data_IF_036713429461
#
_entry.id   IF_036713429461
#
_cell.length_a   1.000
_cell.length_b   1.000
_cell.length_c   1.000
_cell.angle_alpha   90.00
_cell.angle_beta   90.00
_cell.angle_gamma   90.00
#
_symmetry.space_group_name_H-M   'P 1'
#
loop_
_entity.id
_entity.type
_entity.pdbx_description
1 polymer ?
#
# COMPACT_ATOMS: atom_id res chain seq x y z
N UNK A 1 40.93 16.02 -19.51
CA UNK A 1 39.20 16.19 -19.56
C UNK A 1 38.04 15.00 -18.85
N UNK A 2 37.83 15.58 -18.17
CA UNK A 2 37.02 14.60 -17.20
C UNK A 2 35.15 14.17 -18.22
N UNK A 3 35.15 13.29 -18.13
CA UNK A 3 34.21 12.50 -18.85
C UNK A 3 33.79 11.94 -17.29
N UNK A 4 32.73 12.41 -16.93
CA UNK A 4 32.13 11.33 -15.60
C UNK A 4 30.32 11.37 -16.22
N UNK A 5 30.56 10.24 -17.03
CA UNK A 5 29.21 9.60 -17.04
C UNK A 5 28.89 9.16 -15.84
N UNK A 6 27.74 9.92 -14.92
CA UNK A 6 26.73 9.23 -14.07
C UNK A 6 25.64 8.11 -14.52
N UNK A 7 26.11 6.88 -14.67
CA UNK A 7 25.14 6.11 -14.85
C UNK A 7 23.97 5.97 -13.90
N UNK A 8 22.63 6.44 -14.14
CA UNK A 8 21.79 6.66 -12.93
C UNK A 8 21.20 4.76 -13.12
N UNK A 9 21.47 4.48 -11.56
CA UNK A 9 20.93 3.14 -11.27
C UNK A 9 19.47 2.89 -11.33
N UNK A 10 19.77 2.00 -12.51
CA UNK A 10 18.54 1.16 -12.56
C UNK A 10 17.79 -0.07 -11.03
N UNK A 11 16.32 0.35 -10.92
CA UNK A 11 15.89 -0.55 -9.94
C UNK A 11 16.11 -1.39 -9.93
N UNK A 12 16.70 -2.86 -8.96
CA UNK A 12 16.46 -3.86 -8.69
C UNK A 12 15.90 -4.52 -8.27
N UNK A 13 15.33 -5.70 -8.66
CA UNK A 13 14.09 -6.55 -8.40
C UNK A 13 15.16 -8.12 -7.68
N UNK A 14 14.81 -8.46 -6.09
CA UNK A 14 15.58 -9.59 -5.79
C UNK A 14 14.83 -10.57 -4.92
N UNK A 15 14.37 -12.04 -5.38
CA UNK A 15 13.83 -12.87 -5.06
C UNK A 15 14.27 -14.30 -5.29
N UNK A 16 14.62 -15.53 -4.82
CA UNK A 16 14.69 -15.29 -3.15
C UNK A 16 15.79 -16.15 -2.56
N UNK A 17 16.41 -15.73 -1.06
CA UNK A 17 17.14 -16.48 -0.41
C UNK A 17 17.05 -17.42 -0.40
N UNK A 18 18.00 -18.41 -1.28
CA UNK A 18 18.56 -19.57 -1.13
C UNK A 18 18.53 -20.24 0.35
N UNK A 19 18.66 -21.48 1.47
CA UNK A 19 18.44 -22.17 2.18
C UNK A 19 20.03 -21.94 2.89
N UNK A 20 20.98 -21.53 2.05
CA UNK A 20 22.20 -21.55 2.35
C UNK A 20 22.33 -19.76 2.50
N UNK A 21 21.76 -19.12 2.49
CA UNK A 21 21.87 -17.80 3.36
C UNK A 21 22.63 -16.40 1.77
N UNK A 22 22.85 -17.20 0.75
CA UNK A 22 23.32 -16.50 -0.39
C UNK A 22 21.68 -16.35 -1.14
N UNK A 23 22.45 -14.60 -1.59
CA UNK A 23 21.55 -14.01 -2.59
C UNK A 23 21.87 -14.28 -3.96
N UNK A 24 21.27 -14.71 -4.96
CA UNK A 24 21.04 -14.73 -6.37
C UNK A 24 20.19 -13.85 -7.05
N UNK A 25 20.75 -13.22 -7.82
CA UNK A 25 20.03 -12.44 -8.52
C UNK A 25 19.20 -13.56 -9.85
N UNK A 26 17.92 -13.43 -9.75
CA UNK A 26 17.19 -14.89 -10.91
C UNK A 26 16.64 -13.75 -12.38
N UNK A 27 16.47 -12.94 -12.28
CA UNK A 27 15.88 -11.49 -13.20
C UNK A 27 16.26 -10.26 -13.20
N UNK A 28 16.29 -9.54 -14.06
CA UNK A 28 16.46 -8.05 -14.36
C UNK A 28 15.24 -7.83 -14.99
N UNK A 29 14.56 -7.06 -14.70
CA UNK A 29 12.96 -6.68 -14.91
C UNK A 29 12.96 -5.14 -15.45
N UNK A 30 13.61 -5.16 -16.86
CA UNK A 30 13.71 -3.53 -17.43
C UNK A 30 12.27 -3.31 -18.63
N UNK A 31 11.47 -2.21 -17.83
CA UNK A 31 10.87 -1.54 -18.63
C UNK A 31 10.08 -0.13 -18.60
N UNK A 32 10.65 0.18 -16.97
CA UNK A 32 10.57 1.73 -16.43
C UNK A 32 11.91 2.62 -17.33
N UNK A 33 11.07 3.57 -17.65
CA UNK A 33 12.06 4.75 -17.86
C UNK A 33 12.39 5.45 -16.80
N UNK A 34 12.14 5.29 -16.02
CA UNK A 34 12.52 6.26 -14.69
C UNK A 34 12.47 5.84 -13.22
N UNK A 35 12.91 6.11 -12.34
CA UNK A 35 12.57 5.48 -10.95
C UNK A 35 11.41 4.63 -10.80
N UNK A 36 11.18 3.69 -10.20
CA UNK A 36 10.89 2.76 -9.51
C UNK A 36 10.39 2.99 -8.15
N UNK A 37 9.35 3.27 -7.02
CA UNK A 37 8.20 3.67 -6.23
C UNK A 37 8.59 2.79 -5.76
N UNK A 38 7.51 1.83 -6.14
CA UNK A 38 6.81 0.86 -4.94
C UNK A 38 6.81 -0.64 -5.84
N UNK A 39 6.37 -1.83 -4.98
CA UNK A 39 6.17 -2.91 -5.52
C UNK A 39 5.14 -3.50 -4.97
N UNK A 40 4.66 -4.89 -5.50
CA UNK A 40 3.77 -5.30 -4.45
C UNK A 40 3.60 -6.70 -5.42
N UNK A 41 3.46 -7.82 -4.54
CA UNK A 41 3.30 -8.71 -5.08
C UNK A 41 1.74 -9.54 -4.38
N UNK A 42 1.57 -9.90 -5.80
CA UNK A 42 0.27 -10.60 -5.70
C UNK A 42 -0.13 -11.97 -5.03
N UNK A 43 -1.36 -12.52 -4.73
CA UNK A 43 -1.50 -13.30 -3.85
C UNK A 43 -0.88 -15.22 -4.71
N UNK A 44 0.12 -15.67 -4.23
CA UNK A 44 0.38 -16.73 -5.30
C UNK A 44 -0.86 -17.81 -5.80
N UNK A 45 -1.90 -17.29 -5.42
CA UNK A 45 -3.11 -18.35 -6.01
C UNK A 45 -3.05 -17.68 -7.44
N UNK A 46 -2.62 -16.51 -7.76
CA UNK A 46 -2.52 -16.27 -8.96
C UNK A 46 -1.36 -16.75 -9.68
N UNK A 47 -0.49 -17.18 -9.16
CA UNK A 47 1.04 -17.44 -9.96
C UNK A 47 2.10 -16.45 -9.49
N UNK A 48 3.21 -16.57 -10.11
CA UNK A 48 4.11 -15.23 -9.76
C UNK A 48 4.26 -14.04 -10.63
N UNK A 49 3.05 -13.45 -9.73
CA UNK A 49 2.40 -11.94 -10.34
C UNK A 49 3.35 -11.06 -9.44
N UNK A 50 3.45 -9.95 -9.83
CA UNK A 50 4.52 -8.43 -9.07
C UNK A 50 4.19 -7.58 -10.34
N UNK A 51 3.55 -6.41 -8.97
CA UNK A 51 3.19 -4.98 -10.07
C UNK A 51 4.23 -4.48 -9.63
N UNK A 52 4.73 -3.01 -10.64
CA UNK A 52 5.88 -2.27 -10.46
C UNK A 52 5.42 -0.63 -10.32
N UNK A 53 5.53 0.23 -9.65
CA UNK A 53 4.82 1.68 -9.99
C UNK A 53 6.02 2.47 -10.50
N UNK A 54 5.80 3.54 -11.43
CA UNK A 54 6.93 4.50 -11.59
C UNK A 54 6.93 5.79 -11.58
N UNK A 55 8.27 6.76 -11.62
CA UNK A 55 7.75 7.89 -11.95
C UNK A 55 7.73 8.24 -13.63
N UNK A 56 7.65 7.45 -14.36
CA UNK A 56 7.34 7.20 -15.68
C UNK A 56 5.84 7.34 -15.84
N UNK A 57 5.39 7.45 -14.97
CA UNK A 57 3.42 7.28 -14.82
C UNK A 57 2.81 6.14 -15.31
N UNK A 58 3.81 4.91 -15.26
CA UNK A 58 3.33 3.16 -15.78
C UNK A 58 3.06 2.60 -14.79
N UNK A 59 2.36 1.60 -14.64
CA UNK A 59 1.58 0.72 -13.84
C UNK A 59 2.34 -0.51 -14.46
N UNK A 60 3.44 -1.31 -14.21
CA UNK A 60 3.84 -2.44 -15.07
C UNK A 60 3.48 -3.71 -14.19
N UNK A 61 2.76 -4.85 -14.72
CA UNK A 61 2.73 -6.15 -14.10
C UNK A 61 3.56 -7.06 -15.00
N UNK A 62 4.17 -7.81 -13.91
CA UNK A 62 4.97 -9.02 -14.56
C UNK A 62 4.30 -10.13 -14.21
N UNK A 63 4.80 -11.15 -15.19
CA UNK A 63 4.39 -12.54 -15.03
C UNK A 63 5.48 -13.18 -15.21
N UNK A 64 5.53 -14.46 -14.17
CA UNK A 64 6.98 -15.67 -14.10
C UNK A 64 5.88 -17.14 -14.38
N UNK A 65 7.04 -17.10 -15.52
CA UNK A 65 6.53 -18.67 -16.22
C UNK A 65 7.65 -19.65 -16.62
N UNK A 66 7.45 -20.74 -15.63
CA UNK A 66 8.87 -21.44 -15.72
C UNK A 66 9.79 -20.85 -15.56
N UNK A 67 10.44 -19.84 -14.41
CA UNK A 67 11.71 -19.13 -13.89
C UNK A 67 11.95 -17.99 -15.00
N UNK A 68 11.07 -17.63 -15.84
CA UNK A 68 11.26 -16.69 -17.03
C UNK A 68 10.19 -15.36 -16.66
N UNK A 69 10.85 -14.43 -16.30
CA UNK A 69 9.84 -12.91 -16.16
C UNK A 69 9.70 -12.38 -17.40
N UNK A 70 7.98 -11.90 -18.03
CA UNK A 70 7.91 -11.05 -18.51
C UNK A 70 6.75 -9.96 -18.36
N UNK A 71 6.41 -9.03 -19.11
CA UNK A 71 5.62 -7.83 -19.08
C UNK A 71 4.72 -8.85 -19.56
N UNK A 72 3.29 -8.85 -18.69
CA UNK A 72 2.22 -9.23 -18.61
C UNK A 72 1.21 -8.27 -19.38
N UNK A 73 1.13 -7.22 -18.64
CA UNK A 73 0.31 -5.60 -18.42
C UNK A 73 1.23 -4.44 -18.39
N UNK A 74 0.68 -3.96 -19.27
CA UNK A 74 1.62 -2.24 -18.95
C UNK A 74 0.33 -1.39 -19.31
N UNK A 75 0.10 -0.50 -18.23
CA UNK A 75 -1.11 0.23 -17.72
C UNK A 75 -0.08 1.85 -17.97
N UNK A 76 -0.76 2.83 -18.32
CA UNK A 76 -0.39 4.17 -18.35
C UNK A 76 -1.74 5.13 -18.64
N UNK A 77 -2.57 4.84 -17.40
CA UNK A 77 -4.36 5.66 -17.56
C UNK A 77 -3.36 6.84 -16.58
N UNK A 78 -2.62 7.18 -15.62
CA UNK A 78 -2.39 8.27 -14.83
C UNK A 78 -1.36 9.44 -15.70
N UNK A 79 -1.15 10.79 -15.50
CA UNK A 79 -0.85 11.54 -15.85
C UNK A 79 0.64 12.17 -15.42
N UNK A 80 0.83 12.03 -14.14
CA UNK A 80 1.76 12.05 -13.28
C UNK A 80 2.49 10.52 -12.42
N UNK A 81 3.46 11.10 -12.06
CA UNK A 81 3.92 9.64 -10.90
C UNK A 81 3.03 8.63 -10.29
N UNK A 82 3.03 7.07 -10.26
CA UNK A 82 2.36 6.33 -9.25
C UNK A 82 3.55 6.40 -8.07
N UNK A 83 3.09 6.87 -6.70
CA UNK A 83 3.87 6.78 -6.16
C UNK A 83 3.66 5.40 -5.36
N UNK A 84 2.27 5.06 -5.09
CA UNK A 84 1.86 3.48 -4.63
C UNK A 84 1.10 2.64 -5.44
N UNK A 85 1.59 1.56 -4.97
CA UNK A 85 0.71 0.32 -5.17
C UNK A 85 0.45 -0.91 -4.34
N UNK A 86 -0.47 -1.80 -4.53
CA UNK A 86 -1.13 -2.59 -3.71
C UNK A 86 -1.84 -3.72 -4.38
N UNK A 87 -1.74 -4.90 -4.34
CA UNK A 87 -2.86 -6.01 -4.29
C UNK A 87 -3.86 -6.20 -3.58
N UNK A 88 -5.22 -6.05 -4.21
CA UNK A 88 -6.10 -6.50 -3.13
C UNK A 88 -6.19 -8.24 -2.51
N UNK A 89 -6.63 -8.22 -1.43
CA UNK A 89 -6.60 -9.59 -1.13
C UNK A 89 -7.45 -10.82 -1.64
N UNK A 90 -6.48 -11.46 -2.04
CA UNK A 90 -6.88 -12.99 -2.86
C UNK A 90 -8.84 -13.19 -3.34
N UNK A 91 -9.21 -12.96 -1.68
CA UNK A 91 -10.78 -13.25 -2.03
C UNK A 91 -12.09 -12.38 -2.52
N UNK A 92 -10.97 -11.00 -2.88
CA UNK A 92 -11.22 -10.05 -4.02
C UNK A 92 -11.22 -10.45 -5.38
N UNK A 93 -10.68 -11.33 -5.35
CA UNK A 93 -9.86 -11.52 -7.00
C UNK A 93 -8.23 -10.84 -7.41
N UNK A 94 -7.97 -10.54 -8.18
CA UNK A 94 -7.10 -10.20 -8.54
C UNK A 94 -7.09 -8.75 -9.20
N UNK A 95 -7.19 -7.66 -7.92
CA UNK A 95 -7.40 -6.49 -8.23
C UNK A 95 -6.25 -5.78 -7.50
N UNK A 96 -5.59 -4.48 -8.35
CA UNK A 96 -4.64 -4.13 -8.40
C UNK A 96 -4.55 -2.60 -8.12
N UNK A 97 -4.58 -1.77 -6.95
CA UNK A 97 -4.63 -0.46 -6.67
C UNK A 97 -3.89 0.32 -6.85
N UNK A 98 -3.70 1.85 -7.29
CA UNK A 98 -2.42 2.56 -7.80
C UNK A 98 -3.02 3.63 -6.85
N UNK A 99 -2.20 4.77 -6.84
CA UNK A 99 -2.16 5.86 -6.32
C UNK A 99 -0.86 6.78 -6.72
N UNK A 100 -1.72 8.16 -7.53
CA UNK A 100 -0.92 8.84 -8.30
C UNK A 100 -0.56 10.42 -8.06
N UNK A 101 0.08 10.88 -8.22
CA UNK A 101 0.61 12.58 -8.22
C UNK A 101 -0.61 13.37 -9.15
N UNK A 102 -1.17 12.22 -10.12
CA UNK A 102 -2.06 13.34 -10.54
C UNK A 102 -3.30 13.12 -9.80
N UNK A 103 -3.65 13.14 -9.02
CA UNK A 103 -4.25 13.25 -7.91
C UNK A 103 -5.75 12.74 -8.32
N UNK A 104 -5.09 11.51 -8.89
CA UNK A 104 -6.04 10.34 -8.84
C UNK A 104 -5.43 8.87 -8.10
N UNK A 105 -6.98 7.45 -7.84
CA UNK A 105 -6.35 6.33 -8.04
C UNK A 105 -6.75 5.56 -9.33
N UNK A 106 -5.83 4.68 -9.26
CA UNK A 106 -6.59 3.60 -10.66
C UNK A 106 -6.52 2.37 -9.72
N UNK A 107 -7.82 1.69 -10.90
CA UNK A 107 -7.96 0.57 -10.10
C UNK A 107 -7.87 -0.58 -11.14
N UNK A 108 -7.11 -1.63 -11.57
CA UNK A 108 -7.01 -2.73 -12.28
C UNK A 108 -7.88 -3.89 -11.97
N UNK A 109 -8.77 -4.66 -12.44
CA UNK A 109 -9.21 -5.86 -11.72
C UNK A 109 -8.92 -6.61 -13.35
N UNK A 110 -8.69 -7.68 -12.75
CA UNK A 110 -8.00 -8.74 -14.02
C UNK A 110 -9.53 -9.75 -13.98
N UNK A 111 -9.86 -10.29 -15.35
CA UNK A 111 -11.31 -10.90 -15.76
C UNK A 111 -10.42 -11.83 -16.03
N UNK A 112 -10.53 -13.25 -15.55
CA UNK A 112 -10.34 -14.42 -16.04
C UNK A 112 -11.31 -15.22 -16.84
N UNK A 113 -11.98 -14.89 -16.91
CA UNK A 113 -12.93 -15.33 -18.44
C UNK A 113 -12.43 -14.86 -19.51
N UNK A 114 -12.31 -13.21 -19.70
CA UNK A 114 -11.66 -12.92 -20.85
C UNK A 114 -10.03 -12.84 -21.23
N UNK A 115 -9.54 -12.79 -19.82
CA UNK A 115 -8.22 -13.14 -19.40
C UNK A 115 -7.38 -11.27 -20.28
N UNK A 116 -8.08 -10.49 -19.71
CA UNK A 116 -7.94 -9.30 -19.90
C UNK A 116 -8.35 -8.23 -18.97
N UNK A 117 -7.24 -7.02 -18.41
CA UNK A 117 -7.60 -5.90 -17.19
C UNK A 117 -8.70 -5.15 -17.55
N UNK A 118 -9.59 -5.30 -16.31
CA UNK A 118 -10.00 -3.96 -16.55
C UNK A 118 -9.84 -2.46 -15.92
N UNK A 119 -9.62 -1.76 -16.75
CA UNK A 119 -9.27 -0.39 -16.16
C UNK A 119 -9.97 0.76 -15.79
N UNK A 120 -9.76 0.97 -14.03
CA UNK A 120 -10.82 2.13 -13.75
C UNK A 120 -9.94 2.91 -13.20
N UNK A 121 -10.68 4.26 -12.97
CA UNK A 121 -10.04 5.34 -12.22
C UNK A 121 -10.45 6.58 -11.57
N UNK A 122 -10.34 6.14 -10.03
CA UNK A 122 -11.06 7.38 -9.60
C UNK A 122 -10.70 8.75 -9.54
N UNK A 123 -11.23 9.37 -10.55
CA UNK A 123 -10.52 10.87 -10.55
C UNK A 123 -10.84 11.80 -9.46
N UNK A 124 -9.57 12.78 -9.10
CA UNK A 124 -10.00 13.77 -8.11
C UNK A 124 -9.89 13.03 -6.47
N UNK A 125 -9.17 11.98 -6.38
CA UNK A 125 -9.18 11.38 -5.36
C UNK A 125 -8.52 12.58 -4.06
N UNK A 126 -7.61 13.28 -4.47
CA UNK A 126 -7.19 13.84 -3.70
C UNK A 126 -7.01 15.19 -4.39
N UNK A 127 -6.71 16.46 -3.46
CA UNK A 127 -6.86 17.80 -4.25
C UNK A 127 -5.44 18.23 -4.67
N UNK A 128 -4.44 17.10 -3.75
CA UNK A 128 -2.92 18.00 -4.10
C UNK A 128 -2.17 16.42 -4.57
N UNK A 129 -2.74 15.35 -4.96
CA UNK A 129 -1.82 14.17 -5.60
C UNK A 129 -1.91 13.14 -4.34
N UNK A 130 -2.48 11.93 -4.66
CA UNK A 130 -2.23 10.67 -3.71
C UNK A 130 -0.84 9.85 -3.90
N UNK A 131 -0.29 9.98 -2.31
CA UNK A 131 0.86 9.44 -1.87
C UNK A 131 1.18 7.89 -1.87
N UNK A 132 -0.07 7.55 -0.66
CA UNK A 132 -0.48 5.63 -0.90
C UNK A 132 -1.92 5.31 -0.40
N UNK A 133 -1.58 3.69 -0.75
CA UNK A 133 -3.23 3.95 -0.87
C UNK A 133 -2.85 2.20 -0.44
N UNK A 134 -3.99 1.71 0.50
CA UNK A 134 -3.62 0.13 1.07
C UNK A 134 -5.30 -0.54 1.23
N UNK A 135 -5.09 -1.99 1.35
CA UNK A 135 -6.48 -2.45 1.14
C UNK A 135 -7.17 -2.53 2.28
N UNK A 136 -8.69 -2.43 2.72
CA UNK A 136 -8.94 -2.94 3.96
C UNK A 136 -8.68 -4.79 4.09
N UNK A 137 -9.04 -5.26 4.90
CA UNK A 137 -8.81 -6.87 5.16
C UNK A 137 -10.28 -7.20 4.55
N UNK A 138 -10.03 -8.21 4.44
CA UNK A 138 -11.63 -8.68 3.76
C UNK A 138 -12.81 -8.70 4.74
N UNK A 139 -13.97 -8.26 4.68
CA UNK A 139 -14.97 -8.19 5.02
C UNK A 139 -16.39 -9.00 4.32
N UNK A 140 -16.61 -10.46 5.39
CA UNK A 140 -17.49 -11.01 4.65
C UNK A 140 -18.88 -10.09 5.29
N UNK A 141 -19.84 -9.68 3.96
CA UNK A 141 -20.86 -9.34 4.42
C UNK A 141 -22.33 -10.24 4.45
N UNK A 142 -21.92 -11.00 3.67
CA UNK A 142 -23.45 -12.03 3.70
C UNK A 142 -22.57 -13.40 3.91
N UNK A 143 -22.97 -14.30 4.78
CA UNK A 143 -22.67 -15.60 4.83
C UNK A 143 -24.06 -16.88 4.52
N UNK A 144 -24.84 -16.18 3.77
CA UNK A 144 -25.90 -16.98 3.79
C UNK A 144 -25.56 -17.48 2.52
N UNK A 145 -26.51 -18.98 1.95
CA UNK A 145 -26.02 -19.59 1.73
C UNK A 145 -25.35 -20.16 0.04
N UNK A 146 -24.79 -19.52 -0.73
CA UNK A 146 -24.51 -19.44 -1.99
C UNK A 146 -23.26 -18.18 -2.30
N UNK A 147 -23.71 -17.11 -2.30
CA UNK A 147 -22.74 -15.79 -2.55
C UNK A 147 -22.43 -15.44 -1.80
N UNK A 148 -20.77 -15.78 -1.15
CA UNK A 148 -19.66 -14.74 -0.36
C UNK A 148 -19.79 -13.56 -1.18
N UNK A 149 -20.51 -12.52 -0.76
CA UNK A 149 -20.18 -11.21 -0.96
C UNK A 149 -18.92 -10.19 -0.09
N UNK A 150 -18.36 -9.96 -0.90
CA UNK A 150 -16.93 -9.53 -0.18
C UNK A 150 -17.32 -7.60 -0.67
N UNK A 151 -16.95 -7.07 0.74
CA UNK A 151 -17.19 -5.33 0.31
C UNK A 151 -15.37 -5.02 -0.30
N UNK A 152 -15.50 -4.54 -1.45
CA UNK A 152 -13.91 -3.87 -1.51
C UNK A 152 -14.05 -2.83 -1.14
N UNK A 153 -12.93 -2.05 -0.03
CA UNK A 153 -12.91 -1.12 0.45
C UNK A 153 -11.32 -1.25 0.48
N UNK A 154 -10.83 0.62 0.44
CA UNK A 154 -9.37 0.93 0.61
C UNK A 154 -9.25 1.94 1.00
N UNK A 155 -8.35 2.32 1.90
CA UNK A 155 -7.83 3.60 2.74
C UNK A 155 -6.77 4.40 1.21
N UNK A 156 -6.64 5.71 1.72
CA UNK A 156 -5.82 6.13 0.36
C UNK A 156 -5.20 7.99 1.18
N UNK A 157 -4.10 8.19 1.04
CA UNK A 157 -3.93 9.30 1.62
C UNK A 157 -3.48 10.44 0.48
N UNK A 158 -2.82 11.62 0.72
CA UNK A 158 -2.42 12.59 0.07
C UNK A 158 -1.86 13.80 0.59
N UNK A 159 -1.17 14.83 -0.57
CA UNK A 159 -1.07 15.94 -0.08
C UNK A 159 -1.74 16.68 0.08
N UNK A 160 -3.25 16.50 0.53
CA UNK A 160 -4.11 17.49 0.98
C UNK A 160 -4.51 17.04 2.19
N UNK A 161 -3.71 16.93 3.04
CA UNK A 161 -3.87 16.11 4.27
C UNK A 161 -4.65 15.26 4.87
N UNK A 162 -5.39 14.79 3.79
CA UNK A 162 -6.56 13.48 4.06
C UNK A 162 -5.86 12.22 4.33
N UNK A 163 -6.57 11.59 4.72
CA UNK A 163 -6.29 10.29 4.70
C UNK A 163 -7.84 9.91 4.41
N UNK A 164 -8.31 8.94 3.13
CA UNK A 164 -9.88 8.91 2.57
C UNK A 164 -10.13 7.63 2.64
N UNK A 165 -11.65 7.26 2.87
CA UNK A 165 -11.89 5.77 2.90
C UNK A 165 -12.35 5.43 1.61
N UNK A 166 -12.56 4.73 0.72
CA UNK A 166 -13.43 4.73 -0.63
C UNK A 166 -13.56 3.11 -0.67
N UNK A 167 -15.39 3.05 -0.88
CA UNK A 167 -15.87 1.59 -0.71
C UNK A 167 -16.79 2.06 -2.16
N UNK A 168 -16.61 0.13 -2.73
CA UNK A 168 -17.95 0.34 -4.02
C UNK A 168 -18.90 0.18 -3.81
N UNK A 169 -19.89 1.04 -4.44
CA UNK A 169 -21.34 1.14 -4.20
C UNK A 169 -22.13 0.01 -4.94
N UNK A 170 -23.32 0.29 -4.78
CA UNK A 170 -23.97 -1.12 -5.45
C UNK A 170 -24.34 -1.01 -6.93
N UNK A 171 -24.08 -0.26 -7.55
CA UNK A 171 -23.65 0.38 -9.14
C UNK A 171 -22.29 -0.23 -9.44
N UNK A 172 -21.60 -0.15 -8.49
CA UNK A 172 -20.03 -1.07 -9.08
C UNK A 172 -19.02 0.28 -8.84
N UNK A 173 -19.56 1.43 -8.63
CA UNK A 173 -18.74 2.76 -8.57
C UNK A 173 -17.83 2.69 -7.68
N UNK A 174 -16.65 3.74 -7.49
CA UNK A 174 -16.04 3.97 -6.31
C UNK A 174 -16.68 5.07 -6.01
N UNK A 175 -16.52 4.84 -4.41
CA UNK A 175 -17.49 6.25 -4.09
C UNK A 175 -16.76 6.89 -2.64
N UNK A 176 -16.35 7.81 -2.31
CA UNK A 176 -15.74 8.63 -1.08
C UNK A 176 -16.67 8.01 0.15
N UNK A 177 -16.01 7.16 1.57
CA UNK A 177 -17.22 6.75 2.18
C UNK A 177 -16.98 7.75 3.27
N UNK A 178 -15.78 7.77 3.56
CA UNK A 178 -15.04 9.12 4.49
C UNK A 178 -13.54 9.66 4.57
N UNK A 179 -13.76 10.61 4.70
CA UNK A 179 -12.71 11.55 4.96
C UNK A 179 -12.54 11.54 6.06
N UNK A 180 -10.69 11.47 6.29
CA UNK A 180 -10.68 11.74 8.18
C UNK A 180 -9.03 12.63 7.86
N UNK A 181 -9.72 13.65 8.64
CA UNK A 181 -9.02 15.11 9.07
C UNK A 181 -7.86 14.96 10.26
N UNK A 182 -6.64 15.10 10.61
CA UNK A 182 -6.14 15.18 11.45
C UNK A 182 -4.53 15.11 11.46
N UNK A 183 -3.82 15.42 9.88
CA UNK A 183 -2.94 15.80 9.81
C UNK A 183 -2.35 16.92 9.68
N UNK A 184 -1.22 17.91 9.96
CA UNK A 184 -1.26 18.91 9.34
C UNK A 184 -0.26 19.50 8.22
N UNK A 185 0.32 18.42 7.65
CA UNK A 185 0.86 18.45 6.23
C UNK A 185 0.69 17.35 5.81
N UNK A 186 1.50 16.94 4.35
CA UNK A 186 1.22 16.09 3.60
C UNK A 186 1.49 14.92 3.90
N UNK A 187 0.19 14.22 3.84
CA UNK A 187 0.70 12.53 4.62
C UNK A 187 1.27 11.78 3.51
N UNK A 188 2.21 10.28 3.78
CA UNK A 188 3.32 10.04 3.28
C UNK A 188 2.85 8.22 2.99
N UNK A 189 2.48 7.88 3.94
CA UNK A 189 1.80 6.80 4.21
C UNK A 189 1.04 6.13 4.33
N UNK A 190 0.23 5.22 4.05
CA UNK A 190 -1.33 4.83 4.88
C UNK A 190 -1.45 3.58 5.41
N UNK A 191 -1.47 2.49 5.99
CA UNK A 191 -1.20 1.24 6.14
C UNK A 191 -2.85 0.51 6.72
N UNK A 192 -3.37 0.18 6.21
CA UNK A 192 -4.48 -0.90 6.93
C UNK A 192 -4.14 -2.00 7.76
N UNK A 193 -5.09 -2.02 8.97
CA UNK A 193 -3.87 -2.96 9.73
C UNK A 193 -4.65 -4.26 9.18
N UNK A 194 -3.62 -5.64 9.02
CA UNK A 194 -4.78 -6.68 8.16
C UNK A 194 -5.25 -7.78 8.99
N UNK A 195 -5.72 -7.52 10.30
CA UNK A 195 -5.93 -7.98 11.30
C UNK A 195 -7.42 -7.12 11.76
N UNK A 196 -8.70 -7.34 11.91
CA UNK A 196 -9.50 -7.23 11.87
C UNK A 196 -9.70 -7.12 13.49
N UNK A 197 -9.61 -6.61 14.79
CA UNK A 197 -9.74 -7.15 16.24
C UNK A 197 -11.31 -6.47 16.57
N UNK A 198 -11.83 -7.56 17.04
CA UNK A 198 -13.05 -6.89 18.04
C UNK A 198 -14.05 -6.05 16.91
N UNK A 199 -14.51 -6.72 15.83
CA UNK A 199 -15.12 -5.59 14.91
C UNK A 199 -14.72 -3.86 14.89
N UNK A 200 -13.28 -3.82 15.16
CA UNK A 200 -12.81 -2.46 14.97
C UNK A 200 -11.52 -2.80 13.41
N UNK A 201 -12.29 -1.87 13.06
CA UNK A 201 -10.83 -1.32 11.94
C UNK A 201 -9.96 -0.28 12.35
N UNK A 202 -8.56 -0.43 12.33
CA UNK A 202 -7.77 0.10 12.05
C UNK A 202 -6.87 0.53 11.20
N UNK A 203 -6.41 1.77 10.66
CA UNK A 203 -5.75 2.34 9.99
C UNK A 203 -4.59 3.08 10.70
N UNK A 204 -3.29 2.98 10.25
CA UNK A 204 -2.23 4.16 10.45
C UNK A 204 -1.74 4.66 9.23
N UNK A 205 -1.54 5.90 9.58
CA UNK A 205 -1.16 7.33 8.73
C UNK A 205 0.26 7.66 9.42
N UNK A 206 1.37 8.38 8.63
CA UNK A 206 2.11 8.79 8.69
C UNK A 206 3.02 9.89 7.68
N UNK A 207 3.65 11.25 8.01
CA UNK A 207 2.97 12.15 7.67
C UNK A 207 4.26 13.21 7.61
N UNK A 208 4.28 14.16 6.38
CA UNK A 208 5.69 15.71 6.91
C UNK A 208 5.58 16.26 8.15
N UNK A 209 4.03 15.92 8.85
CA UNK A 209 4.05 16.94 10.26
C UNK A 209 4.36 16.48 11.16
N UNK A 210 5.21 15.07 11.34
CA UNK A 210 5.71 14.40 11.81
C UNK A 210 5.23 13.66 12.98
N UNK A 211 3.86 13.70 12.55
CA UNK A 211 2.68 12.85 13.37
C UNK A 211 2.73 11.26 13.16
N UNK A 212 2.40 10.65 13.55
CA UNK A 212 2.22 9.07 13.26
C UNK A 212 0.71 9.16 14.08
N UNK A 213 -0.65 8.92 13.17
CA UNK A 213 -1.61 9.00 13.45
C UNK A 213 -2.80 7.74 13.55
N UNK A 214 -3.16 7.22 14.58
CA UNK A 214 -4.04 5.64 14.47
C UNK A 214 -5.40 6.12 14.65
N UNK A 215 -6.08 5.77 13.29
CA UNK A 215 -7.57 5.92 13.31
C UNK A 215 -8.50 4.39 13.40
N UNK A 216 -8.82 4.28 14.30
CA UNK A 216 -9.84 3.50 14.87
C UNK A 216 -11.48 3.66 14.18
N UNK A 217 -12.42 2.60 13.78
CA UNK A 217 -13.44 2.45 13.32
C UNK A 217 -14.29 1.87 14.63
N UNK A 218 -14.95 2.15 15.41
CA UNK A 218 -16.06 1.67 15.70
C UNK A 218 -17.18 0.70 15.92
N UNK A 219 -17.79 0.35 15.96
CA UNK A 219 -18.87 -0.80 15.81
C UNK A 219 -19.84 0.09 14.78
N UNK A 220 -19.99 1.38 15.61
CA UNK A 220 -21.07 2.70 14.61
C UNK A 220 -20.66 2.98 13.39
N UNK A 221 -19.54 2.47 12.98
CA UNK A 221 -19.08 2.76 11.66
C UNK A 221 -18.20 4.50 11.73
N UNK A 222 -18.20 5.16 13.05
CA UNK A 222 -17.64 6.21 13.60
C UNK A 222 -15.99 6.27 13.45
N UNK A 223 -15.04 6.58 12.82
CA UNK A 223 -13.92 6.83 12.63
C UNK A 223 -13.43 7.67 13.77
N UNK A 224 -12.18 7.24 15.16
CA UNK A 224 -11.46 7.84 15.96
C UNK A 224 -10.10 8.48 15.51
N UNK A 225 -9.62 9.51 15.17
CA UNK A 225 -8.31 9.83 15.52
C UNK A 225 -7.71 9.57 16.89
N UNK A 226 -6.46 9.63 17.05
CA UNK A 226 -5.44 8.95 18.14
C UNK A 226 -3.90 9.35 17.71
N UNK A 227 -3.76 10.45 18.19
CA UNK A 227 -2.17 10.54 17.93
C UNK A 227 -1.37 9.63 18.60
N UNK A 228 -0.33 8.79 18.09
CA UNK A 228 0.38 7.44 18.35
C UNK A 228 1.74 8.55 19.34
N UNK A 229 2.83 9.17 18.47
CA UNK A 229 3.95 9.90 18.46
C UNK A 229 3.81 11.30 17.66
N UNK A 230 4.62 11.88 18.11
CA UNK A 230 4.90 13.30 17.25
C UNK A 230 6.44 12.75 17.34
N UNK A 231 7.21 12.83 15.99
CA UNK A 231 8.64 12.21 15.86
C UNK A 231 9.70 13.57 15.50
N UNK A 232 10.82 13.05 15.43
CA UNK A 232 11.61 14.34 15.44
C UNK A 232 12.07 14.47 14.13
N UNK A 233 11.24 14.66 13.31
CA UNK A 233 11.53 14.36 11.82
C UNK A 233 10.20 13.73 10.60
N UNK A 234 10.41 14.32 9.61
CA UNK A 234 9.62 13.53 8.52
C UNK A 234 9.32 12.31 8.46
N UNK A 235 8.12 11.25 8.25
CA UNK A 235 8.24 10.00 8.67
C UNK A 235 7.71 9.88 6.78
N UNK A 236 7.99 8.69 6.50
CA UNK A 236 7.81 8.18 5.12
C UNK A 236 7.39 6.95 5.08
N UNK A 237 7.26 5.64 5.99
CA UNK A 237 6.13 5.10 5.81
C UNK A 237 6.08 4.30 6.95
N UNK A 238 4.62 3.61 6.96
CA UNK A 238 4.13 2.94 8.28
C UNK A 238 4.09 1.57 7.69
N UNK A 239 3.94 0.52 8.11
CA UNK A 239 3.86 -0.84 7.97
C UNK A 239 3.49 -1.53 9.18
N UNK A 240 2.27 -2.86 9.03
CA UNK A 240 1.90 -3.69 9.96
C UNK A 240 2.62 -5.28 10.15
N UNK A 241 2.95 -5.36 10.92
CA UNK A 241 2.86 -6.78 11.54
C UNK A 241 1.51 -7.49 10.48
N UNK A 242 1.83 -8.79 10.10
CA UNK A 242 1.32 -9.65 9.26
C UNK A 242 -0.19 -10.54 10.34
N UNK A 243 -0.17 -10.26 11.96
CA UNK A 243 -0.30 -10.38 13.00
C UNK A 243 -1.44 -9.02 13.73
N UNK A 244 -1.01 -7.92 12.72
CA UNK A 244 -2.03 -6.94 13.39
C UNK A 244 -1.03 -6.48 14.56
N UNK A 245 0.05 -6.76 15.36
CA UNK A 245 0.12 -6.80 16.66
C UNK A 245 1.31 -5.72 17.10
N UNK A 246 2.54 -5.29 15.51
CA UNK A 246 3.27 -4.82 15.58
C UNK A 246 2.76 -3.87 14.31
N UNK A 247 3.01 -2.53 14.91
CA UNK A 247 3.39 -1.55 13.79
C UNK A 247 4.96 -0.97 13.56
N UNK A 248 5.28 -0.75 13.14
CA UNK A 248 6.60 -0.08 12.01
C UNK A 248 6.67 1.13 11.60
N UNK A 249 7.58 1.79 12.07
CA UNK A 249 7.36 3.45 11.76
C UNK A 249 8.88 3.63 11.15
N UNK A 250 8.60 3.96 9.83
CA UNK A 250 10.69 4.93 9.37
C UNK A 250 10.33 5.85 9.24
N UNK A 251 11.22 6.83 9.73
CA UNK A 251 11.50 8.01 9.78
C UNK A 251 12.72 8.94 9.03
N UNK A 252 12.97 10.32 8.86
CA UNK A 252 14.23 11.24 8.20
C UNK A 252 15.49 10.55 9.20
N UNK A 253 15.09 10.24 10.60
CA UNK A 253 16.21 10.24 11.52
C UNK A 253 17.18 8.52 10.90
N UNK A 254 17.06 8.13 9.79
CA UNK A 254 17.23 6.79 9.47
C UNK A 254 16.82 5.94 10.65
N UNK A 255 16.22 5.46 11.56
CA UNK A 255 15.26 4.82 12.23
C UNK A 255 13.89 4.32 11.98
N UNK A 256 14.21 3.11 12.23
CA UNK A 256 12.80 2.60 12.15
C UNK A 256 12.32 2.34 14.08
N UNK A 257 11.15 2.76 13.84
CA UNK A 257 10.44 2.38 15.22
C UNK A 257 9.50 1.88 15.51
N UNK A 258 9.44 0.55 16.36
CA UNK A 258 8.57 -0.63 16.47
C UNK A 258 7.52 -0.01 17.63
N UNK A 259 6.30 -0.80 17.48
CA UNK A 259 5.21 -0.13 18.18
C UNK A 259 4.32 -1.36 18.60
N UNK A 260 3.53 -1.39 19.87
CA UNK A 260 2.98 -2.64 20.05
C UNK A 260 1.70 -2.15 20.97
N UNK A 261 0.64 -2.41 20.97
CA UNK A 261 -0.51 -2.11 22.03
C UNK A 261 -0.59 -2.60 23.14
N UNK A 262 -0.38 -2.54 24.27
CA UNK A 262 -0.65 -3.22 25.61
C UNK A 262 -2.04 -3.81 26.15
N UNK A 263 -2.32 -4.75 26.75
CA UNK A 263 -3.58 -5.13 27.07
C UNK A 263 -4.51 -4.06 27.64
N UNK A 264 -3.73 -2.93 27.83
CA UNK A 264 -4.83 -1.71 28.24
C UNK A 264 -5.34 -0.52 27.07
N UNK A 265 -4.98 -0.76 25.75
CA UNK A 265 -5.00 -0.49 24.62
C UNK A 265 -4.24 0.64 24.64
N UNK A 266 -3.27 1.08 25.37
CA UNK A 266 -2.16 1.96 24.87
C UNK A 266 -1.22 1.39 24.21
N UNK A 267 -0.05 2.06 23.54
CA UNK A 267 0.97 1.92 22.49
C UNK A 267 2.09 2.36 23.25
N UNK A 268 3.09 1.30 23.20
CA UNK A 268 4.63 1.73 24.14
C UNK A 268 5.25 1.27 22.79
N UNK A 269 6.30 2.07 22.49
CA UNK A 269 7.27 1.80 21.55
C UNK A 269 8.37 0.53 22.23
N UNK A 270 8.72 -0.39 21.12
CA UNK A 270 9.54 -1.47 21.36
C UNK A 270 10.79 -0.76 21.88
N UNK A 271 11.62 -0.81 22.87
CA UNK A 271 13.07 -0.54 22.76
C UNK A 271 13.99 -1.70 22.56
N UNK A 272 14.72 -0.85 21.81
CA UNK A 272 15.73 -1.70 20.89
C UNK A 272 16.16 -2.65 22.42
N UNK A 273 16.35 -3.91 22.55
CA UNK A 273 17.39 -4.24 23.12
C UNK A 273 18.57 -4.86 22.80
N UNK A 274 18.56 -3.42 23.16
CA UNK A 274 20.44 -3.41 23.69
C UNK A 274 20.88 -4.99 24.15
N UNK A 275 21.55 -5.54 23.27
CA UNK A 275 22.33 -6.90 24.05
C UNK A 275 23.15 -6.46 25.76
N UNK A 276 22.32 -6.26 26.44
CA UNK A 276 23.05 -6.83 27.75
C UNK A 276 23.16 -8.17 27.71
N UNK A 277 24.83 -8.77 27.27
CA UNK A 277 25.23 -10.01 27.58
C UNK A 277 26.95 -9.86 27.02
#
# INVERSE_FOLDING_TARGET
MMHNSISMEIGWLRVPVKSNGYIVPIAELAGHTATVWQLSWAHPDFGGLLASAGYDRRVIIWTENNGRWQKSHEWTGHEASVNSISFAPHQLGLVLATASADCSLGILEFNPQTAQWMESKIAKAHEQGANAVSWCPVQCVSADAGDRSYRKRLASCGNDKLVKIWTVDENGEWVMEKSLAGHSDYVRDVAWCPVVNHTTYTIASCGQDQMVILWRCNENGEWNAKLLEKAHGALWHVSWSVCGSILSVSGEDNKIVLWRENLQGQWQRMDDAEGKN
#
